data_IF_914975479396
#
_entry.id   IF_914975479396
#
_cell.length_a   1.000
_cell.length_b   1.000
_cell.length_c   1.000
_cell.angle_alpha   90.00
_cell.angle_beta   90.00
_cell.angle_gamma   90.00
#
_symmetry.space_group_name_H-M   'P 1'
#
loop_
_entity.id
_entity.type
_entity.pdbx_description
1 polymer ?
#
# COMPACT_ATOMS: atom_id res chain seq x y z
N UNK A 1 -55.96 30.66 -0.07
CA UNK A 1 -54.61 30.46 0.07
C UNK A 1 -54.23 30.20 1.65
N UNK A 2 -54.75 30.37 2.55
CA UNK A 2 -54.44 30.36 3.60
C UNK A 2 -54.37 29.06 4.34
N UNK A 3 -55.41 28.13 4.11
CA UNK A 3 -56.03 26.58 4.39
C UNK A 3 -55.27 26.10 4.58
N UNK A 4 -54.50 26.03 2.83
CA UNK A 4 -53.20 24.62 2.91
C UNK A 4 -52.07 24.57 3.36
N UNK A 5 -51.62 25.82 4.19
CA UNK A 5 -50.35 26.05 5.32
C UNK A 5 -50.42 24.95 6.44
N UNK A 6 -51.34 24.95 6.96
CA UNK A 6 -52.00 24.54 8.77
C UNK A 6 -52.19 23.12 8.44
N UNK A 7 -52.37 22.50 6.98
CA UNK A 7 -52.16 20.85 7.23
C UNK A 7 -51.31 20.18 6.67
N UNK A 8 -49.84 20.93 6.09
CA UNK A 8 -48.93 20.66 6.16
C UNK A 8 -47.91 20.62 7.19
N UNK A 9 -48.07 21.36 8.73
CA UNK A 9 -47.20 21.36 9.99
C UNK A 9 -47.78 20.48 10.59
N UNK A 10 -49.07 20.02 10.61
CA UNK A 10 -49.64 18.82 11.82
C UNK A 10 -48.88 17.53 10.98
N UNK A 11 -48.88 17.15 9.87
CA UNK A 11 -48.08 15.71 9.74
C UNK A 11 -47.02 15.34 9.81
N UNK A 12 -46.17 16.79 10.01
CA UNK A 12 -44.61 16.68 10.14
C UNK A 12 -44.15 16.58 11.65
N UNK A 13 -45.31 16.68 12.43
CA UNK A 13 -45.06 16.50 14.15
C UNK A 13 -45.55 14.70 14.51
N UNK A 14 -46.27 14.51 13.72
CA UNK A 14 -46.73 12.87 13.95
C UNK A 14 -45.89 11.93 13.53
N UNK A 15 -44.65 12.37 12.47
CA UNK A 15 -44.05 11.10 11.71
C UNK A 15 -42.63 11.05 12.64
N UNK A 16 -42.18 11.99 13.30
CA UNK A 16 -41.24 12.25 14.23
C UNK A 16 -41.75 11.91 16.04
N UNK A 17 -42.64 11.94 16.55
CA UNK A 17 -43.12 11.44 17.67
C UNK A 17 -43.25 9.40 17.65
N UNK A 18 -43.59 9.49 16.12
CA UNK A 18 -43.81 7.35 15.80
C UNK A 18 -42.69 7.24 15.87
N UNK A 19 -41.46 7.51 15.34
CA UNK A 19 -39.94 6.88 15.37
C UNK A 19 -39.58 6.51 16.78
N UNK A 20 -39.84 7.22 17.80
CA UNK A 20 -39.02 7.01 19.22
C UNK A 20 -39.38 6.15 19.95
N UNK A 21 -41.01 5.63 19.59
CA UNK A 21 -41.47 4.70 20.64
C UNK A 21 -42.07 3.51 19.89
N UNK A 22 -41.63 3.10 19.11
CA UNK A 22 -41.13 1.93 18.67
C UNK A 22 -39.86 1.13 18.43
N UNK A 23 -38.61 1.54 18.91
CA UNK A 23 -37.30 1.10 19.14
C UNK A 23 -36.87 0.74 20.92
N UNK A 24 -37.69 0.82 21.41
CA UNK A 24 -37.39 0.35 23.03
C UNK A 24 -38.17 -0.80 23.26
N UNK A 25 -38.60 -2.03 22.68
CA UNK A 25 -38.96 -3.37 22.60
C UNK A 25 -38.37 -4.36 22.19
N UNK A 26 -37.89 -4.87 23.43
CA UNK A 26 -37.03 -6.55 23.06
C UNK A 26 -35.97 -7.15 22.70
N UNK A 27 -34.99 -7.04 23.72
CA UNK A 27 -34.17 -8.41 23.44
C UNK A 27 -33.87 -8.31 25.27
N UNK A 28 -34.68 -9.31 25.54
CA UNK A 28 -34.40 -10.00 27.22
C UNK A 28 -33.90 -11.30 26.65
N UNK A 29 -32.95 -11.38 26.27
CA UNK A 29 -32.51 -12.61 26.59
C UNK A 29 -30.94 -13.06 26.63
N UNK A 30 -30.20 -14.19 28.17
CA UNK A 30 -29.68 -14.54 28.44
C UNK A 30 -28.45 -13.34 29.54
N UNK A 31 -28.64 -13.66 30.16
CA UNK A 31 -27.61 -12.89 31.86
C UNK A 31 -26.10 -13.58 31.36
N UNK A 32 -25.18 -12.50 30.87
CA UNK A 32 -23.38 -12.70 30.95
C UNK A 32 -23.77 -13.40 32.76
N UNK A 33 -22.87 -14.40 32.30
CA UNK A 33 -22.71 -14.76 33.64
C UNK A 33 -21.20 -13.63 33.93
N UNK A 34 -21.70 -13.04 35.07
CA UNK A 34 -20.32 -11.45 35.35
C UNK A 34 -19.52 -12.52 35.95
N UNK A 35 -18.40 -13.11 35.87
CA UNK A 35 -17.10 -13.16 36.01
C UNK A 35 -16.48 -12.35 36.10
N UNK A 36 -16.47 -11.40 36.99
CA UNK A 36 -15.82 -10.18 37.31
C UNK A 36 -14.30 -10.92 37.70
N UNK A 37 -13.41 -10.36 36.79
CA UNK A 37 -12.12 -10.37 37.22
C UNK A 37 -11.47 -10.46 38.73
N UNK A 38 -10.87 -10.99 39.61
CA UNK A 38 -10.58 -11.20 40.51
C UNK A 38 -10.21 -9.86 41.17
N UNK A 39 -11.08 -8.68 42.04
CA UNK A 39 -10.63 -7.57 42.40
C UNK A 39 -9.04 -7.08 41.70
N UNK A 40 -8.57 -6.32 40.80
CA UNK A 40 -7.54 -5.78 40.75
C UNK A 40 -6.83 -5.50 42.08
N UNK A 41 -5.82 -5.82 42.16
CA UNK A 41 -4.82 -5.03 43.36
C UNK A 41 -4.43 -3.80 43.07
N UNK A 42 -5.00 -2.70 43.49
CA UNK A 42 -4.59 -1.42 43.74
C UNK A 42 -3.63 -1.36 43.58
N UNK A 43 -2.67 -2.13 42.51
CA UNK A 43 -1.04 -1.35 42.33
C UNK A 43 -1.13 0.23 42.05
N UNK A 44 -0.47 1.40 42.36
CA UNK A 44 -0.69 2.54 41.97
C UNK A 44 -0.48 2.80 40.33
N UNK A 45 -1.23 3.28 39.77
CA UNK A 45 -1.13 3.42 38.82
C UNK A 45 0.34 4.50 38.37
N UNK A 46 0.97 3.43 37.86
CA UNK A 46 2.39 4.19 37.02
C UNK A 46 1.69 5.06 36.47
N UNK A 47 1.78 6.87 36.25
CA UNK A 47 0.77 7.57 35.59
C UNK A 47 2.54 7.65 34.48
N UNK A 48 3.80 7.77 34.86
CA UNK A 48 5.14 7.73 34.09
C UNK A 48 5.87 6.67 34.17
N UNK A 49 6.66 6.03 32.92
CA UNK A 49 7.33 5.49 32.57
C UNK A 49 9.15 5.46 34.16
N UNK A 50 9.22 6.61 33.92
CA UNK A 50 10.30 7.38 34.80
C UNK A 50 9.73 7.13 36.33
N UNK A 51 8.95 6.19 36.68
CA UNK A 51 8.66 6.18 38.45
C UNK A 51 9.87 4.72 38.70
N UNK A 52 10.03 3.84 37.35
CA UNK A 52 10.13 3.03 37.94
C UNK A 52 11.97 2.70 37.12
N UNK A 53 11.67 3.74 35.86
CA UNK A 53 13.02 3.73 35.01
C UNK A 53 13.84 5.15 35.46
N UNK A 54 14.75 4.88 35.99
CA UNK A 54 15.63 6.18 36.82
C UNK A 54 16.58 6.20 35.47
N UNK A 55 17.45 5.22 34.97
CA UNK A 55 17.65 5.80 34.07
C UNK A 55 17.78 5.48 32.93
N UNK A 56 17.09 5.88 31.84
CA UNK A 56 16.56 5.94 30.45
C UNK A 56 17.56 5.16 29.79
N UNK A 57 18.78 5.66 29.91
CA UNK A 57 19.62 5.07 28.78
C UNK A 57 20.44 3.92 29.48
N UNK A 58 20.18 3.09 30.32
CA UNK A 58 20.42 2.08 30.98
C UNK A 58 20.95 0.95 30.08
N UNK A 59 19.77 0.56 29.52
CA UNK A 59 19.83 -0.29 28.68
C UNK A 59 20.81 -0.65 27.02
N UNK A 60 21.14 0.41 26.85
CA UNK A 60 22.10 1.43 25.91
C UNK A 60 23.25 1.27 25.94
N UNK A 61 23.99 1.35 27.34
CA UNK A 61 25.09 1.35 27.92
C UNK A 61 25.35 -0.14 28.43
N UNK A 62 24.15 -0.84 29.21
CA UNK A 62 24.46 -2.21 29.08
C UNK A 62 24.90 -3.22 28.23
N UNK A 63 24.24 -2.86 26.81
CA UNK A 63 24.37 -3.69 25.76
C UNK A 63 23.96 -4.12 25.72
N UNK A 64 22.10 -4.57 26.07
CA UNK A 64 21.62 -5.28 25.78
C UNK A 64 20.24 -5.01 24.31
N UNK A 65 20.97 -3.65 23.95
CA UNK A 65 20.56 -3.40 22.82
C UNK A 65 22.07 -3.06 21.74
N UNK A 66 21.92 -2.93 20.71
CA UNK A 66 22.78 -2.62 19.85
C UNK A 66 23.13 -0.70 19.80
N UNK A 67 24.65 -0.76 20.30
CA UNK A 67 24.47 1.07 20.61
C UNK A 67 24.71 1.39 19.55
N UNK A 68 23.53 2.73 20.17
CA UNK A 68 23.46 3.58 19.14
C UNK A 68 24.69 4.80 20.12
N UNK A 69 26.01 5.21 19.27
CA UNK A 69 26.93 5.59 19.44
C UNK A 69 26.26 7.26 20.08
N UNK A 70 25.68 7.87 19.39
CA UNK A 70 24.99 9.03 20.00
C UNK A 70 23.79 9.24 20.50
N UNK A 71 22.72 8.29 20.56
CA UNK A 71 21.49 8.32 20.89
C UNK A 71 21.36 8.58 22.74
N UNK A 72 20.60 9.51 23.09
CA UNK A 72 20.03 9.80 24.43
C UNK A 72 19.34 10.14 24.74
N UNK A 73 18.31 9.77 25.62
CA UNK A 73 16.75 10.72 26.64
C UNK A 73 17.05 11.84 26.44
N UNK A 74 17.72 12.34 27.08
CA UNK A 74 18.69 13.84 27.51
C UNK A 74 17.93 15.13 26.25
N UNK A 75 19.03 14.35 25.25
CA UNK A 75 19.19 14.71 24.19
C UNK A 75 17.69 15.44 23.09
N UNK A 76 17.37 14.32 23.65
CA UNK A 76 15.56 14.03 22.27
C UNK A 76 14.48 15.18 23.22
N UNK A 77 14.31 14.72 24.19
CA UNK A 77 13.93 15.42 24.98
C UNK A 77 14.20 17.29 25.03
N UNK A 78 15.33 17.53 25.08
CA UNK A 78 15.74 18.89 24.84
C UNK A 78 15.05 19.69 23.73
N UNK A 79 14.93 18.01 22.42
CA UNK A 79 14.41 19.24 21.07
C UNK A 79 12.97 18.63 21.13
N UNK A 80 12.54 17.70 21.69
CA UNK A 80 10.53 16.98 21.37
C UNK A 80 10.78 17.25 22.96
N UNK A 81 9.16 17.95 23.22
CA UNK A 81 8.25 17.81 24.45
C UNK A 81 7.25 16.77 24.07
N UNK A 82 7.82 15.58 23.29
CA UNK A 82 6.36 14.73 22.65
C UNK A 82 7.01 13.57 23.56
N UNK A 83 5.75 13.24 24.48
CA UNK A 83 5.72 12.25 25.46
C UNK A 83 6.39 10.50 24.90
N UNK A 84 6.40 10.02 25.87
CA UNK A 84 7.00 8.62 26.01
C UNK A 84 6.54 7.72 24.32
N UNK A 85 5.24 7.81 23.79
CA UNK A 85 4.42 7.23 23.39
C UNK A 85 4.71 7.38 21.77
N UNK A 86 5.40 8.50 22.12
CA UNK A 86 6.19 9.25 20.25
C UNK A 86 6.65 8.41 19.44
N UNK A 87 8.31 7.70 20.51
CA UNK A 87 8.90 6.98 20.47
C UNK A 87 8.61 5.35 20.77
N UNK A 88 7.86 4.78 21.93
CA UNK A 88 7.45 3.54 22.43
C UNK A 88 6.45 3.44 21.98
N UNK A 89 5.94 1.79 22.03
CA UNK A 89 4.43 1.77 22.41
C UNK A 89 3.95 1.83 23.79
N UNK A 90 3.20 2.24 24.43
CA UNK A 90 2.79 2.00 25.56
C UNK A 90 2.36 0.64 26.37
N UNK A 91 2.10 0.07 25.47
CA UNK A 91 1.30 -0.76 26.01
C UNK A 91 2.19 -2.05 25.47
N UNK A 92 3.93 -2.26 25.96
CA UNK A 92 4.34 -3.68 25.69
C UNK A 92 5.74 -3.28 26.69
N UNK A 93 5.88 -3.99 27.49
CA UNK A 93 7.17 -3.69 28.02
C UNK A 93 8.52 -4.29 27.15
N UNK A 94 8.74 -4.50 25.59
CA UNK A 94 9.65 -4.29 24.74
C UNK A 94 10.06 -2.87 24.22
N UNK A 95 10.71 -2.39 24.75
CA UNK A 95 10.76 -0.73 25.18
C UNK A 95 11.64 -0.14 23.83
N UNK A 96 11.93 -0.96 22.29
CA UNK A 96 13.00 -0.70 21.48
C UNK A 96 11.91 -0.47 20.55
N UNK A 97 11.95 0.70 20.15
CA UNK A 97 11.35 1.00 19.03
C UNK A 97 11.63 0.80 18.09
N UNK A 98 10.72 1.15 17.04
CA UNK A 98 10.43 0.72 15.27
C UNK A 98 11.90 1.59 14.82
N UNK A 99 12.45 1.69 13.58
CA UNK A 99 13.17 2.80 13.08
C UNK A 99 12.40 3.08 12.69
N UNK A 100 10.86 3.20 12.45
CA UNK A 100 10.27 3.99 11.88
C UNK A 100 9.92 5.45 12.57
N UNK A 101 9.70 5.41 13.82
CA UNK A 101 9.44 6.34 14.79
C UNK A 101 10.74 7.28 14.53
N UNK A 102 11.64 7.30 14.54
CA UNK A 102 13.30 7.33 14.39
C UNK A 102 12.67 8.24 13.10
N UNK A 103 12.80 7.82 11.59
CA UNK A 103 12.71 8.53 10.55
C UNK A 103 11.15 9.51 10.66
N UNK A 104 10.80 9.45 11.75
CA UNK A 104 9.30 10.41 11.46
C UNK A 104 9.59 11.64 11.60
N UNK A 105 11.06 11.81 12.61
CA UNK A 105 11.82 13.21 12.32
C UNK A 105 13.11 13.57 11.78
N UNK A 106 13.84 12.39 11.78
CA UNK A 106 15.17 12.24 11.09
C UNK A 106 14.86 11.51 9.16
N UNK A 107 15.88 12.23 8.82
CA UNK A 107 16.35 12.26 6.83
C UNK A 107 17.85 12.00 6.62
N UNK A 108 17.74 11.70 5.97
CA UNK A 108 18.91 11.60 5.09
C UNK A 108 19.40 12.80 4.22
N UNK A 109 18.22 13.66 3.73
CA UNK A 109 18.56 14.35 3.19
C UNK A 109 18.65 15.70 3.82
N UNK A 110 19.40 16.75 2.74
CA UNK A 110 20.07 17.68 4.00
C UNK A 110 18.42 18.70 4.26
N UNK A 111 17.79 18.42 3.89
CA UNK A 111 16.29 19.41 3.81
C UNK A 111 15.61 18.68 4.91
N UNK A 112 15.41 17.91 5.78
CA UNK A 112 15.50 16.75 6.58
C UNK A 112 15.14 17.68 8.17
N UNK A 113 13.83 17.91 8.80
CA UNK A 113 14.13 17.80 10.20
C UNK A 113 15.27 18.04 11.26
N UNK A 114 15.77 16.70 11.32
CA UNK A 114 16.89 16.52 11.81
C UNK A 114 17.92 15.58 10.89
N UNK A 115 18.79 16.29 9.92
CA UNK A 115 19.38 15.45 8.78
C UNK A 115 20.78 14.46 9.31
N UNK A 116 21.12 13.33 8.95
CA UNK A 116 21.61 12.75 9.25
C UNK A 116 22.74 11.42 8.41
N UNK A 117 23.59 11.35 8.79
CA UNK A 117 23.82 9.82 7.69
C UNK A 117 23.96 8.75 8.78
N UNK A 118 23.83 7.31 8.35
CA UNK A 118 23.59 6.35 8.82
C UNK A 118 24.31 6.07 10.01
N UNK A 119 25.50 6.59 9.85
CA UNK A 119 26.83 6.55 11.07
C UNK A 119 26.31 6.96 12.31
N UNK A 120 25.23 8.08 12.09
CA UNK A 120 25.28 8.50 13.57
C UNK A 120 24.79 7.85 14.39
N UNK A 121 23.74 6.84 14.06
CA UNK A 121 22.89 6.29 15.10
C UNK A 121 23.66 4.40 15.12
N UNK A 122 24.26 4.12 13.84
CA UNK A 122 24.85 2.76 13.95
C UNK A 122 26.25 2.80 13.44
N UNK A 123 27.27 1.89 13.46
CA UNK A 123 27.91 1.33 12.92
C UNK A 123 27.46 0.59 11.74
N UNK A 124 28.05 1.05 10.58
CA UNK A 124 27.80 0.37 9.23
C UNK A 124 28.09 -0.92 9.27
N UNK A 125 29.54 -1.29 9.89
CA UNK A 125 29.91 -2.46 9.95
C UNK A 125 28.54 -3.91 10.98
N UNK A 126 27.79 -3.25 11.37
CA UNK A 126 27.24 -3.89 12.53
C UNK A 126 25.47 -3.16 12.64
N UNK A 127 24.73 -2.99 11.49
CA UNK A 127 23.63 -2.52 11.22
C UNK A 127 22.52 -4.25 11.87
N UNK A 128 21.53 -3.65 12.87
CA UNK A 128 20.89 -4.90 12.84
C UNK A 128 19.70 -5.02 11.81
N UNK A 129 19.45 -6.18 11.54
CA UNK A 129 18.63 -6.41 9.82
C UNK A 129 17.33 -5.72 10.58
N UNK A 130 16.48 -5.50 10.47
CA UNK A 130 15.18 -5.06 10.85
C UNK A 130 14.41 -6.80 10.60
N UNK A 131 13.11 -7.03 11.32
CA UNK A 131 12.64 -7.99 11.68
C UNK A 131 12.23 -8.39 10.65
N UNK A 132 11.59 -7.38 9.11
CA UNK A 132 11.61 -7.76 7.59
C UNK A 132 13.01 -8.81 7.03
N UNK A 133 13.52 -8.67 7.58
CA UNK A 133 14.98 -9.34 7.01
C UNK A 133 14.67 -11.12 7.08
N UNK A 134 13.27 -11.48 6.72
CA UNK A 134 13.10 -13.33 7.27
C UNK A 134 13.97 -13.78 6.32
N UNK A 135 13.92 -14.98 6.60
CA UNK A 135 14.45 -16.56 5.27
C UNK A 135 13.72 -16.13 4.28
N UNK A 136 12.36 -16.00 4.39
CA UNK A 136 11.38 -16.37 3.42
C UNK A 136 11.14 -15.18 2.94
N UNK A 137 12.03 -14.05 2.71
CA UNK A 137 12.17 -12.66 2.15
C UNK A 137 11.57 -12.62 0.68
N UNK A 138 11.98 -13.25 -0.13
CA UNK A 138 12.03 -13.61 -1.64
C UNK A 138 10.15 -13.95 -1.72
N UNK A 139 9.44 -14.67 -0.83
CA UNK A 139 8.23 -14.22 -1.29
C UNK A 139 7.57 -13.47 -0.55
N UNK A 140 7.76 -12.98 0.74
CA UNK A 140 7.20 -12.22 2.16
C UNK A 140 7.33 -10.92 1.55
N UNK A 141 8.46 -10.35 0.63
CA UNK A 141 8.42 -8.86 0.47
C UNK A 141 6.97 -8.25 0.04
N UNK A 142 6.78 -8.76 -1.04
CA UNK A 142 5.40 -8.09 -1.70
C UNK A 142 4.62 -7.46 -0.68
N UNK A 143 4.22 -8.24 0.35
CA UNK A 143 2.96 -7.98 1.11
C UNK A 143 3.63 -6.83 2.24
N UNK A 144 4.75 -7.07 2.77
CA UNK A 144 5.69 -5.45 3.39
C UNK A 144 5.55 -4.43 2.66
N UNK A 145 5.98 -4.69 1.34
CA UNK A 145 6.07 -3.23 0.31
C UNK A 145 4.94 -2.99 0.15
N UNK A 146 3.44 -3.35 -0.15
CA UNK A 146 2.57 -2.95 -0.22
C UNK A 146 1.91 -2.07 1.26
N UNK A 147 2.36 -2.49 2.35
CA UNK A 147 2.08 -1.56 3.54
C UNK A 147 3.37 -0.44 3.98
N UNK A 148 3.80 -0.70 3.33
CA UNK A 148 5.08 0.35 4.27
C UNK A 148 6.74 0.28 2.67
N UNK A 149 6.35 0.45 1.63
CA UNK A 149 7.51 0.49 0.65
C UNK A 149 8.45 1.43 0.81
N UNK A 150 8.50 2.41 1.37
CA UNK A 150 9.46 4.16 1.59
C UNK A 150 10.01 3.51 2.94
N UNK A 151 9.83 2.18 3.66
CA UNK A 151 10.43 1.68 4.96
C UNK A 151 12.13 1.01 4.19
N UNK A 152 11.55 0.56 3.27
CA UNK A 152 13.22 -0.24 2.51
C UNK A 152 13.85 0.64 2.24
N UNK A 153 13.77 1.57 1.71
CA UNK A 153 14.46 3.20 1.01
C UNK A 153 14.82 4.23 2.23
N UNK A 154 14.52 3.66 3.23
CA UNK A 154 15.19 4.15 4.36
C UNK A 154 16.51 3.98 4.49
N UNK A 155 16.84 2.95 4.53
CA UNK A 155 18.33 1.94 4.43
C UNK A 155 18.52 1.42 3.38
N UNK A 156 18.02 1.22 2.21
CA UNK A 156 19.19 0.32 1.36
C UNK A 156 18.51 1.08 -0.41
N UNK A 157 19.47 1.47 -0.82
CA UNK A 157 18.83 1.97 -2.67
C UNK A 157 18.50 0.22 -2.88
N UNK A 158 16.90 0.84 -3.31
CA UNK A 158 16.10 -0.63 -3.96
C UNK A 158 16.01 -0.83 -5.44
N UNK A 159 16.33 0.83 -6.13
CA UNK A 159 16.60 1.06 -7.64
C UNK A 159 17.00 -0.30 -8.30
N UNK A 160 17.93 -1.19 -7.54
CA UNK A 160 18.91 -1.61 -8.60
C UNK A 160 18.42 -3.10 -8.11
N UNK A 161 18.18 -3.51 -6.60
CA UNK A 161 18.19 -4.95 -5.81
C UNK A 161 16.27 -5.23 -6.74
N UNK A 162 15.55 -4.09 -6.27
CA UNK A 162 14.35 -4.87 -6.81
C UNK A 162 14.19 -4.95 -8.39
N UNK A 163 14.81 -4.35 -9.54
CA UNK A 163 15.32 -4.81 -10.76
C UNK A 163 16.14 -6.21 -10.87
N UNK A 164 16.35 -6.84 -10.26
CA UNK A 164 17.58 -7.58 -10.29
C UNK A 164 16.83 -9.42 -10.21
N UNK A 165 15.77 -9.10 -9.44
CA UNK A 165 14.91 -10.57 -9.36
C UNK A 165 13.52 -9.87 -10.50
N UNK A 166 13.08 -8.66 -10.30
CA UNK A 166 12.00 -8.44 -11.22
C UNK A 166 12.06 -8.37 -12.73
N UNK A 167 13.22 -7.94 -13.12
CA UNK A 167 13.20 -7.40 -14.41
C UNK A 167 12.86 -6.26 -15.04
N UNK A 168 12.17 -5.19 -14.03
CA UNK A 168 11.28 -3.93 -14.05
C UNK A 168 11.52 -3.43 -12.88
N UNK A 169 11.78 -1.85 -13.23
CA UNK A 169 11.42 -0.97 -12.13
C UNK A 169 10.38 -0.75 -11.15
N UNK A 170 10.24 -1.44 -9.65
CA UNK A 170 9.53 -1.30 -8.96
C UNK A 170 9.65 -0.77 -7.91
N UNK A 171 9.15 -0.01 -6.87
CA UNK A 171 7.45 0.35 -7.17
C UNK A 171 7.28 1.03 -8.85
N UNK A 172 6.69 1.09 -10.03
CA UNK A 172 6.65 1.35 -11.31
C UNK A 172 6.83 2.92 -10.57
N UNK A 173 7.55 3.92 -11.35
CA UNK A 173 7.72 5.47 -11.19
C UNK A 173 6.08 6.16 -11.72
N UNK A 174 5.63 7.50 -11.49
CA UNK A 174 4.68 7.49 -11.78
C UNK A 174 4.30 7.76 -12.87
N UNK A 175 5.27 8.03 -14.22
CA UNK A 175 4.96 8.13 -15.29
C UNK A 175 4.70 6.79 -16.10
N UNK A 176 5.27 5.71 -15.42
CA UNK A 176 5.54 4.15 -16.00
C UNK A 176 4.61 3.97 -17.01
N UNK A 177 3.49 3.86 -16.55
CA UNK A 177 1.77 3.77 -17.35
C UNK A 177 2.08 4.37 -18.98
N UNK A 178 2.18 5.27 -18.97
CA UNK A 178 2.34 6.20 -20.20
C UNK A 178 3.08 6.45 -21.18
N UNK A 179 4.73 6.19 -20.29
CA UNK A 179 5.84 6.87 -21.29
C UNK A 179 6.72 4.93 -21.37
N UNK A 180 6.48 4.30 -19.71
CA UNK A 180 7.81 3.33 -20.22
C UNK A 180 7.45 2.02 -20.15
N UNK A 181 6.03 1.78 -19.66
CA UNK A 181 5.39 0.40 -19.96
C UNK A 181 5.46 -0.42 -21.55
N UNK A 182 5.11 0.30 -21.90
CA UNK A 182 4.87 -0.38 -23.82
C UNK A 182 6.27 -0.55 -23.99
N UNK A 183 7.14 -0.50 -23.78
CA UNK A 183 8.52 -0.15 -24.18
C UNK A 183 9.34 -1.64 -23.23
N UNK A 184 9.21 -1.21 -21.72
CA UNK A 184 9.16 -2.34 -21.23
C UNK A 184 8.77 -3.65 -21.63
N UNK A 185 7.33 -3.64 -21.74
CA UNK A 185 7.12 -4.78 -22.41
C UNK A 185 7.31 -5.54 -23.58
N UNK A 186 8.02 -5.41 -24.31
CA UNK A 186 8.97 -5.61 -25.65
C UNK A 186 10.24 -5.70 -25.25
N UNK A 187 10.98 -5.07 -24.26
CA UNK A 187 12.52 -5.31 -23.97
C UNK A 187 11.82 -6.57 -23.24
N UNK A 188 11.52 -6.71 -21.74
CA UNK A 188 11.87 -7.77 -20.81
C UNK A 188 10.40 -9.32 -21.18
N UNK A 189 9.51 -8.91 -21.65
CA UNK A 189 8.61 -10.07 -22.52
C UNK A 189 7.43 -10.30 -21.31
N UNK A 190 6.53 -10.61 -21.68
CA UNK A 190 5.09 -10.88 -21.21
C UNK A 190 5.37 -11.80 -20.02
N UNK A 191 6.18 -12.75 -20.15
CA UNK A 191 6.20 -13.52 -18.67
C UNK A 191 6.85 -12.66 -17.56
N UNK A 192 7.24 -11.75 -17.68
CA UNK A 192 8.15 -11.08 -16.42
C UNK A 192 6.76 -9.84 -16.29
N UNK A 193 6.08 -9.27 -16.72
CA UNK A 193 4.54 -8.96 -16.64
C UNK A 193 3.79 -10.04 -15.84
N UNK A 194 4.03 -11.28 -16.60
CA UNK A 194 2.50 -11.85 -16.00
C UNK A 194 2.94 -12.63 -14.48
N UNK A 195 3.85 -12.27 -13.76
CA UNK A 195 4.28 -12.36 -12.33
C UNK A 195 3.47 -11.96 -11.60
N UNK A 196 2.86 -10.85 -12.02
CA UNK A 196 2.33 -9.68 -11.11
C UNK A 196 0.86 -9.18 -11.89
N UNK A 197 1.25 -8.97 -13.20
CA UNK A 197 -0.02 -8.88 -13.83
C UNK A 197 -0.99 -9.98 -14.25
N UNK A 198 -2.15 -10.13 -14.07
CA UNK A 198 -3.35 -10.81 -14.99
C UNK A 198 -2.73 -10.63 -16.39
N UNK A 199 -2.22 -11.58 -17.16
CA UNK A 199 -2.08 -11.35 -18.85
C UNK A 199 -2.80 -12.71 -19.48
N UNK A 200 -3.22 -13.83 -19.05
CA UNK A 200 -3.68 -15.02 -19.09
C UNK A 200 -5.17 -14.51 -19.98
N UNK A 201 -5.46 -15.27 -20.49
CA UNK A 201 -6.60 -14.51 -21.64
C UNK A 201 -8.21 -14.82 -21.18
N UNK A 202 -8.61 -14.11 -19.58
CA UNK A 202 -9.66 -14.05 -18.83
C UNK A 202 -10.62 -13.85 -19.74
N UNK A 203 -11.82 -13.77 -19.50
CA UNK A 203 -13.03 -13.61 -19.44
C UNK A 203 -13.48 -12.29 -19.12
N UNK A 204 -12.82 -11.63 -17.98
CA UNK A 204 -12.93 -10.43 -17.92
C UNK A 204 -11.84 -9.33 -18.36
N UNK A 205 -11.94 -7.80 -18.37
CA UNK A 205 -11.35 -7.09 -19.19
C UNK A 205 -10.02 -7.07 -18.29
N UNK A 206 -8.64 -7.51 -18.83
CA UNK A 206 -7.82 -7.48 -18.68
C UNK A 206 -6.82 -6.13 -18.29
N UNK A 207 -5.81 -5.78 -17.61
CA UNK A 207 -4.92 -4.67 -17.49
C UNK A 207 -4.39 -3.93 -19.09
N UNK A 208 -4.55 -4.58 -20.24
CA UNK A 208 -4.02 -3.85 -21.29
C UNK A 208 -4.95 -3.36 -22.11
N UNK A 209 -5.89 -4.35 -21.93
CA UNK A 209 -7.60 -3.46 -22.61
C UNK A 209 -8.43 -2.58 -22.35
N UNK A 210 -7.93 -1.99 -20.61
CA UNK A 210 -8.19 -0.92 -20.25
C UNK A 210 -7.32 0.04 -21.08
N UNK A 211 -6.48 0.24 -21.89
CA UNK A 211 -5.67 0.95 -22.55
C UNK A 211 -5.77 1.15 -23.98
N UNK A 212 -5.54 -0.33 -24.32
CA UNK A 212 -5.48 -0.63 -25.63
C UNK A 212 -6.37 -0.93 -26.39
N UNK A 213 -7.62 -1.10 -26.16
CA UNK A 213 -8.70 -1.51 -26.70
C UNK A 213 -10.17 -0.38 -25.54
N UNK A 214 -9.92 0.76 -25.52
CA UNK A 214 -10.92 1.42 -24.35
C UNK A 214 -12.69 1.09 -24.61
N UNK A 215 -12.82 0.93 -26.12
CA UNK A 215 -13.90 1.06 -26.48
C UNK A 215 -14.89 -0.36 -25.87
N UNK A 216 -14.12 -1.34 -25.59
CA UNK A 216 -14.48 -2.57 -24.43
C UNK A 216 -15.17 -2.31 -23.43
N UNK A 217 -16.17 -3.40 -23.12
CA UNK A 217 -17.01 -3.26 -21.98
C UNK A 217 -16.04 -3.70 -21.10
N UNK A 218 -16.35 -2.43 -20.14
CA UNK A 218 -15.38 -2.36 -18.71
C UNK A 218 -15.30 -3.61 -17.35
N UNK A 219 -16.04 -4.29 -18.27
CA UNK A 219 -16.17 -5.88 -17.24
C UNK A 219 -15.75 -7.33 -18.09
N UNK A 220 -15.99 -7.17 -19.60
CA UNK A 220 -15.67 -8.34 -20.45
C UNK A 220 -14.44 -8.15 -21.14
N UNK A 221 -13.81 -9.18 -21.32
CA UNK A 221 -12.56 -9.36 -22.09
C UNK A 221 -12.28 -8.81 -23.75
N UNK A 222 -11.87 -8.16 -23.97
CA UNK A 222 -11.30 -8.23 -25.59
C UNK A 222 -12.59 -8.55 -26.35
N UNK A 223 -11.93 -10.34 -26.02
CA UNK A 223 -12.13 -11.21 -27.00
C UNK A 223 -13.76 -11.32 -26.96
N UNK A 224 -14.33 -11.23 -25.59
CA UNK A 224 -15.80 -10.71 -26.04
C UNK A 224 -16.54 -9.83 -26.30
N UNK A 225 -15.90 -8.36 -25.93
CA UNK A 225 -16.61 -6.76 -26.48
C UNK A 225 -15.90 -6.76 -28.19
N UNK A 226 -15.09 -6.96 -28.90
CA UNK A 226 -14.67 -7.19 -30.09
C UNK A 226 -15.87 -7.37 -30.98
N UNK A 227 -16.27 -8.57 -30.91
CA UNK A 227 -17.69 -8.71 -32.04
C UNK A 227 -18.58 -7.54 -32.15
N UNK A 228 -18.96 -7.08 -31.16
CA UNK A 228 -20.00 -5.87 -31.28
C UNK A 228 -19.13 -4.48 -31.84
N UNK A 229 -18.30 -4.12 -30.87
CA UNK A 229 -17.17 -3.05 -31.37
C UNK A 229 -17.00 -2.99 -32.88
N UNK A 230 -16.64 -4.16 -33.30
CA UNK A 230 -16.27 -4.49 -34.74
C UNK A 230 -17.66 -4.40 -35.80
N UNK A 231 -18.88 -4.38 -35.46
CA UNK A 231 -19.74 -4.17 -35.84
C UNK A 231 -20.09 -2.65 -35.85
N UNK A 232 -20.30 -2.71 -35.02
CA UNK A 232 -20.41 -0.59 -34.66
C UNK A 232 -19.51 0.49 -34.84
N UNK A 233 -18.07 -0.09 -34.67
CA UNK A 233 -17.69 0.71 -35.48
C UNK A 233 -17.89 1.30 -36.76
N UNK A 234 -17.75 3.21 -36.99
CA UNK A 234 -17.97 3.30 -37.58
C UNK A 234 -16.87 4.07 -38.94
N UNK A 235 -15.36 3.83 -38.55
CA UNK A 235 -14.45 3.81 -38.94
C UNK A 235 -13.73 2.67 -38.50
N UNK A 236 -12.65 2.28 -39.74
CA UNK A 236 -11.54 1.28 -40.02
C UNK A 236 -10.42 1.38 -39.42
N UNK A 237 -10.60 2.09 -38.12
CA UNK A 237 -9.21 2.82 -37.41
C UNK A 237 -8.37 1.88 -36.63
N UNK A 238 -8.80 0.28 -36.45
CA UNK A 238 -8.60 -1.17 -36.34
C UNK A 238 -7.07 -0.99 -37.23
N UNK A 239 -6.97 -0.83 -38.64
CA UNK A 239 -5.86 -1.41 -39.66
C UNK A 239 -4.81 0.04 -39.25
N UNK A 240 -5.30 0.96 -38.54
CA UNK A 240 -3.98 2.34 -38.25
C UNK A 240 -3.07 1.14 -37.19
N UNK A 241 -3.35 0.05 -36.37
CA UNK A 241 -2.18 -0.68 -35.67
C UNK A 241 -2.15 -2.06 -36.10
N UNK A 242 -3.06 -2.84 -36.37
CA UNK A 242 -3.77 -4.36 -37.26
C UNK A 242 -3.57 -4.24 -38.44
N UNK A 243 -2.55 -5.36 -38.95
CA UNK A 243 -2.87 -5.34 -40.21
C UNK A 243 -3.75 -6.53 -40.08
N UNK A 244 -4.23 -7.16 -41.77
CA UNK A 244 -5.13 -8.04 -41.50
C UNK A 244 -4.79 -9.26 -41.82
N UNK A 245 -3.65 -9.29 -41.80
CA UNK A 245 -3.10 -11.01 -41.37
C UNK A 245 -3.36 -11.48 -40.21
N UNK A 246 -3.71 -10.30 -38.93
CA UNK A 246 -3.73 -10.32 -37.36
C UNK A 246 -5.68 -11.23 -37.29
N UNK A 247 -6.30 -10.31 -38.03
CA UNK A 247 -7.97 -11.48 -38.13
C UNK A 247 -7.97 -12.49 -38.45
N UNK A 248 -6.91 -12.89 -39.48
CA UNK A 248 -6.69 -14.55 -40.44
C UNK A 248 -6.60 -15.60 -38.98
N UNK A 249 -5.07 -15.01 -38.03
CA UNK A 249 -4.74 -15.80 -37.77
C UNK A 249 -5.82 -16.10 -36.58
N UNK A 250 -6.36 -15.22 -35.67
CA UNK A 250 -7.26 -15.35 -34.23
C UNK A 250 -8.03 -15.94 -35.09
N UNK A 251 -9.01 -15.63 -36.37
CA UNK A 251 -10.28 -16.61 -36.83
C UNK A 251 -9.55 -18.25 -37.13
N UNK A 252 -8.41 -18.09 -37.39
CA UNK A 252 -7.89 -19.27 -38.06
C UNK A 252 -7.50 -20.75 -37.29
N UNK A 253 -6.37 -19.97 -35.92
CA UNK A 253 -6.00 -20.33 -35.06
C UNK A 253 -6.24 -20.07 -33.48
N UNK A 254 -7.33 -19.38 -33.64
CA UNK A 254 -7.44 -19.34 -32.07
C UNK A 254 -6.40 -18.34 -30.98
N UNK A 255 -5.44 -18.38 -31.20
CA UNK A 255 -4.33 -17.78 -30.59
C UNK A 255 -4.09 -16.50 -31.56
N UNK A 256 -3.78 -15.46 -30.45
CA UNK A 256 -3.57 -13.96 -30.74
C UNK A 256 -1.91 -14.24 -29.78
N UNK A 257 -0.89 -13.94 -30.68
CA UNK A 257 0.21 -14.19 -30.23
C UNK A 257 1.23 -12.72 -29.94
N UNK A 258 0.85 -11.99 -29.07
CA UNK A 258 1.34 -10.26 -29.22
C UNK A 258 2.73 -10.21 -29.32
N UNK A 259 3.13 -11.57 -29.17
CA UNK A 259 5.03 -10.64 -29.23
C UNK A 259 5.18 -11.04 -31.13
N UNK A 260 4.14 -11.18 -31.47
CA UNK A 260 4.37 -11.51 -33.18
C UNK A 260 4.06 -10.01 -33.75
N UNK A 261 2.96 -9.45 -33.03
CA UNK A 261 3.02 -7.79 -33.25
C UNK A 261 4.13 -7.13 -32.91
N UNK A 262 5.27 -7.35 -33.63
CA UNK A 262 6.65 -6.64 -33.73
C UNK A 262 6.16 -5.04 -34.07
N UNK A 263 6.59 -3.88 -33.60
CA UNK A 263 6.28 -2.53 -34.29
C UNK A 263 6.85 -2.81 -36.03
N UNK A 264 5.73 -2.61 -36.45
CA UNK A 264 6.13 -2.26 -38.17
C UNK A 264 7.10 -0.93 -38.20
N UNK A 265 7.19 -0.12 -37.02
CA UNK A 265 8.51 0.92 -36.84
C UNK A 265 9.29 0.64 -35.97
N UNK A 266 10.44 0.85 -36.66
CA UNK A 266 11.37 1.00 -36.06
C UNK A 266 11.30 2.22 -35.13
N UNK A 267 12.31 2.23 -33.87
CA UNK A 267 12.66 4.38 -33.45
C UNK A 267 13.30 4.35 -34.67
N UNK A 268 12.88 6.09 -35.12
CA UNK A 268 13.69 6.65 -36.31
C UNK A 268 14.64 7.66 -34.66
N UNK A 269 15.40 6.63 -34.25
CA UNK A 269 16.37 7.64 -33.72
C UNK A 269 16.47 8.75 -33.00
N UNK A 270 16.11 9.63 -31.95
CA UNK A 270 16.03 10.91 -30.98
C UNK A 270 17.07 10.65 -29.96
#
# INVERSE_FOLDING_TARGET
MALKLTVAALVLLAAVGGWFLLQHRQAETASPISTSPPASIDLPAFEECAECHENLDESLTAGDVAPLPTFTHETHFAVSNAGCSRCHDPAVHEVTPSMDRCFACHGQTPAAFAPGRCTLCHNLSFIPSPGSHVDLWATEHGAGLQANADSCTRCHDTTQFCTACHGVEIPHPADWATNTHPFAFFEVGADTCARCHQLDASSSRDDCDSCHHPEGGANVSWRAAHPDVVRTAVTNTCFTCHEPATCVRCHTVGEENLEADRPLHPRTDK
#
